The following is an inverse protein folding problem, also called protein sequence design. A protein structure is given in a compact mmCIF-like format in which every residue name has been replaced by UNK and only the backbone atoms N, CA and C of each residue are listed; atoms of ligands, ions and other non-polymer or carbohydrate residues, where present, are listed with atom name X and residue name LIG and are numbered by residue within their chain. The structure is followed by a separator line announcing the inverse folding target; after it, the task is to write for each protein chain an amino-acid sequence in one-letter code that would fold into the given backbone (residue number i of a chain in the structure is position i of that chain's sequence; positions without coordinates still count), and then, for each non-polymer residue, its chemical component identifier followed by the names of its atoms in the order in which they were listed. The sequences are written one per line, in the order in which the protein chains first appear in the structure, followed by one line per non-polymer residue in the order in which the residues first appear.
data_IF_941461927406
#
_entry.id   IF_941461927406
#
_cell.length_a   1.000
_cell.length_b   1.000
_cell.length_c   1.000
_cell.angle_alpha   90.00
_cell.angle_beta   90.00
_cell.angle_gamma   90.00
#
_symmetry.space_group_name_H-M   'P 1'
#
loop_
_entity.id
_entity.type
_entity.pdbx_description
1 polymer ?
#
# COMPACT_ATOMS: atom_id res chain seq x y z
N UNK A 1 2.64 -1.67 -11.65
CA UNK A 1 2.61 -1.45 -10.09
C UNK A 1 1.11 -2.97 -9.37
N UNK A 2 1.58 -2.81 -8.65
CA UNK A 2 0.48 -4.03 -8.43
C UNK A 2 -0.70 -3.37 -8.21
N UNK A 3 -2.09 -4.35 -8.43
CA UNK A 3 -3.20 -3.97 -8.99
C UNK A 3 -4.11 -3.98 -7.76
N UNK A 4 -4.79 -3.98 -6.93
CA UNK A 4 -5.42 -4.10 -5.57
C UNK A 4 -6.48 -5.16 -5.89
N UNK A 5 -6.36 -6.29 -4.50
CA UNK A 5 -6.91 -7.24 -5.03
C UNK A 5 -8.58 -7.29 -3.98
N UNK A 6 -9.47 -8.60 -4.12
CA UNK A 6 -10.86 -8.34 -3.48
C UNK A 6 -10.64 -9.53 -2.91
N UNK A 7 -11.14 -9.51 -1.25
CA UNK A 7 -11.26 -10.69 -0.72
C UNK A 7 -12.92 -10.54 0.26
N UNK A 8 -13.62 -11.46 0.12
CA UNK A 8 -14.63 -11.25 1.24
C UNK A 8 -13.89 -12.31 2.30
N UNK A 9 -13.66 -11.51 3.52
CA UNK A 9 -13.05 -12.47 5.00
C UNK A 9 -14.19 -13.04 5.50
N UNK A 10 -15.55 -13.23 4.98
CA UNK A 10 -16.72 -13.95 6.01
C UNK A 10 -16.78 -15.39 5.15
N UNK A 11 -16.78 -15.20 4.09
CA UNK A 11 -16.69 -16.92 3.25
C UNK A 11 -15.63 -16.99 2.76
N UNK A 12 -14.22 -16.25 3.17
CA UNK A 12 -12.92 -16.68 2.72
C UNK A 12 -12.02 -16.09 3.58
N UNK A 13 -11.92 -16.43 4.82
CA UNK A 13 -11.19 -15.89 5.97
C UNK A 13 -9.64 -16.13 5.39
N UNK A 14 -9.04 -17.15 5.01
CA UNK A 14 -7.93 -16.98 4.37
C UNK A 14 -7.36 -16.32 3.06
N UNK A 15 -7.98 -15.92 2.94
CA UNK A 15 -8.08 -14.58 1.36
C UNK A 15 -7.02 -15.21 0.44
N UNK A 16 -7.66 -16.51 -0.05
CA UNK A 16 -7.14 -17.16 -1.20
C UNK A 16 -7.56 -16.70 -2.48
N UNK A 17 -9.34 -17.02 -2.45
CA UNK A 17 -10.08 -16.31 -3.68
C UNK A 17 -9.78 -15.09 -3.76
N UNK A 18 -9.22 -14.49 -5.12
CA UNK A 18 -9.70 -13.14 -5.15
C UNK A 18 -10.48 -13.03 -6.20
N UNK A 19 -11.24 -11.87 -6.06
CA UNK A 19 -12.59 -11.43 -6.66
C UNK A 19 -12.54 -10.35 -7.63
N UNK A 20 -11.35 -9.78 -7.55
CA UNK A 20 -11.01 -8.03 -8.39
C UNK A 20 -11.60 -7.92 -9.30
N UNK A 21 -11.13 -9.29 -10.45
CA UNK A 21 -11.26 -9.53 -11.85
C UNK A 21 -13.20 -9.77 -11.62
N UNK A 22 -13.81 -9.88 -10.79
CA UNK A 22 -15.60 -10.53 -10.90
C UNK A 22 -16.26 -8.97 -10.18
N UNK A 23 -15.52 -8.41 -9.07
CA UNK A 23 -16.34 -7.27 -9.13
C UNK A 23 -15.20 -6.14 -9.08
N UNK A 24 -15.04 -5.33 -10.06
CA UNK A 24 -13.49 -4.53 -10.40
C UNK A 24 -14.88 -3.04 -10.36
N UNK A 25 -16.24 -2.93 -9.59
CA UNK A 25 -16.92 -1.64 -9.25
C UNK A 25 -16.52 -1.62 -7.94
N UNK A 26 -16.67 -2.87 -6.89
CA UNK A 26 -16.39 -2.57 -5.53
C UNK A 26 -14.82 -2.52 -5.17
N UNK A 27 -13.84 -2.92 -6.43
CA UNK A 27 -12.09 -2.81 -6.14
C UNK A 27 -12.21 -0.90 -6.47
N UNK A 28 -12.99 -0.50 -7.26
CA UNK A 28 -12.74 0.88 -7.80
C UNK A 28 -13.63 1.98 -6.30
N UNK A 29 -14.56 1.40 -5.93
CA UNK A 29 -14.91 2.08 -4.48
C UNK A 29 -14.27 2.12 -3.49
N UNK A 30 -13.47 0.78 -3.36
CA UNK A 30 -12.85 0.73 -1.81
C UNK A 30 -11.39 1.34 -2.30
N UNK A 31 -10.66 1.60 -3.25
CA UNK A 31 -9.61 2.19 -3.98
C UNK A 31 -9.74 3.52 -3.80
N UNK A 32 -10.87 4.20 -3.97
CA UNK A 32 -10.95 5.49 -4.00
C UNK A 32 -11.33 6.37 -2.44
N UNK A 33 -11.83 4.97 -1.61
CA UNK A 33 -12.25 5.24 -0.13
C UNK A 33 -10.83 5.06 0.62
N UNK A 34 -10.24 4.18 -0.09
CA UNK A 34 -8.59 4.29 1.15
C UNK A 34 -7.67 5.69 0.41
N UNK A 35 -7.89 6.41 -0.86
CA UNK A 35 -7.41 7.39 -1.19
C UNK A 35 -7.38 8.54 -0.16
N UNK A 36 -8.94 8.44 -0.15
CA UNK A 36 -9.44 9.75 0.31
C UNK A 36 -9.13 10.03 1.80
N UNK A 37 -8.78 8.12 2.45
CA UNK A 37 -8.81 8.07 3.95
C UNK A 37 -7.36 8.67 3.78
N UNK A 38 -6.36 7.98 2.94
CA UNK A 38 -5.14 8.24 2.66
C UNK A 38 -4.79 9.70 3.03
N UNK A 39 -5.50 10.67 2.28
CA UNK A 39 -5.30 11.80 1.71
C UNK A 39 -5.20 12.65 3.34
N UNK A 40 -6.12 12.19 4.65
CA UNK A 40 -6.19 12.65 5.84
C UNK A 40 -4.88 12.36 7.20
N UNK A 41 -4.61 11.12 5.94
CA UNK A 41 -3.23 10.74 7.32
C UNK A 41 -2.19 11.81 7.26
N UNK A 42 -1.45 11.83 8.28
CA UNK A 42 -0.45 13.00 8.12
C UNK A 42 1.20 11.98 7.91
N UNK A 43 2.19 13.02 6.77
CA UNK A 43 3.31 12.11 5.92
C UNK A 43 3.72 11.15 6.40
N UNK A 44 3.81 10.96 7.80
CA UNK A 44 5.21 10.54 8.39
C UNK A 44 3.97 8.73 8.92
N UNK A 45 2.73 8.95 8.48
CA UNK A 45 1.95 8.02 8.60
C UNK A 45 1.67 6.53 7.40
N UNK A 46 1.83 7.47 6.19
CA UNK A 46 1.34 7.03 4.80
C UNK A 46 2.93 6.05 4.33
N UNK A 47 4.25 6.01 5.29
CA UNK A 47 4.85 4.93 5.18
C UNK A 47 4.80 3.51 6.14
N UNK A 48 4.20 3.16 5.38
CA UNK A 48 4.07 1.94 5.63
C UNK A 48 4.76 0.97 4.56
N UNK A 49 4.91 -0.04 4.72
CA UNK A 49 6.56 -1.11 4.51
C UNK A 49 6.71 -1.27 2.79
N UNK A 50 5.70 -0.63 2.06
CA UNK A 50 5.39 -0.69 0.28
C UNK A 50 5.81 0.13 -0.19
N UNK A 51 7.22 0.84 0.66
CA UNK A 51 7.80 2.23 0.03
C UNK A 51 9.30 2.85 0.28
N UNK A 52 9.85 1.43 -0.36
CA UNK A 52 11.82 1.78 -0.01
C UNK A 52 12.56 3.03 -0.67
N UNK A 53 11.94 3.93 -0.93
CA UNK A 53 12.60 5.26 -0.84
C UNK A 53 13.38 5.40 0.15
N UNK A 54 14.59 4.58 -0.29
CA UNK A 54 16.16 5.05 0.98
C UNK A 54 16.34 6.12 0.42
N UNK A 55 15.73 7.85 0.89
CA UNK A 55 16.32 9.00 1.31
C UNK A 55 17.68 9.00 2.18
N UNK A 56 18.34 8.08 2.03
CA UNK A 56 19.53 7.96 3.01
C UNK A 56 20.44 9.17 2.91
N UNK A 57 20.94 10.45 3.64
CA UNK A 57 21.38 11.85 3.38
C UNK A 57 22.60 10.87 3.48
N UNK A 58 23.24 10.89 2.30
CA UNK A 58 24.73 10.86 2.30
C UNK A 58 25.48 11.28 3.82
N UNK A 59 26.24 10.00 4.02
CA UNK A 59 27.07 10.02 4.91
C UNK A 59 28.61 10.46 4.21
N UNK A 60 29.57 11.52 4.92
CA UNK A 60 30.68 11.14 3.94
C UNK A 60 31.50 10.59 4.33
N UNK A 61 32.50 9.72 3.54
CA UNK A 61 33.33 8.45 3.95
C UNK A 61 34.27 9.09 4.74
N UNK A 62 34.64 8.75 6.07
CA UNK A 62 36.10 9.03 6.77
C UNK A 62 37.23 8.46 5.75
N UNK A 63 37.94 9.83 5.73
CA UNK A 63 39.46 9.75 5.27
C UNK A 63 39.91 8.94 6.88
N UNK A 64 40.69 7.68 6.05
CA UNK A 64 41.50 6.87 7.28
C UNK A 64 42.96 7.48 6.39
N UNK A 65 43.97 8.34 7.70
CA UNK A 65 45.39 8.10 7.53
C UNK A 65 46.21 7.25 7.87
#
# INVERSE_FOLDING_TARGET
GASPMLFDVVSDPSEKNDLSSQHPEIVQELTQAFEEYAKDLPQKARRGPAGGGGGGKKRPPSQQN
#
